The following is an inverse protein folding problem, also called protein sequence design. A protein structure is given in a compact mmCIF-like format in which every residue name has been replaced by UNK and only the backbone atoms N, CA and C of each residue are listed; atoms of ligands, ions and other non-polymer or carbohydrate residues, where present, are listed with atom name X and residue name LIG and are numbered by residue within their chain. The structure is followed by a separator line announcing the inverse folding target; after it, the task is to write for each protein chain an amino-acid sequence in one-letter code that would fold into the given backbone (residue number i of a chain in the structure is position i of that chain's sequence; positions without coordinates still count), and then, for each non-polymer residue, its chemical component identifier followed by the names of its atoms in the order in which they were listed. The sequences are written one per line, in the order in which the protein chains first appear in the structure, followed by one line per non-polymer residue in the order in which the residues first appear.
data_IF_602384728487
#
_entry.id   IF_602384728487
#
_cell.length_a   1.000
_cell.length_b   1.000
_cell.length_c   1.000
_cell.angle_alpha   90.00
_cell.angle_beta   90.00
_cell.angle_gamma   90.00
#
_symmetry.space_group_name_H-M   'P 1'
#
loop_
_entity.id
_entity.type
_entity.pdbx_description
1 polymer ?
#
# COMPACT_ATOMS: atom_id res chain seq x y z
N UNK A 1 23.99 -6.35 -0.77
CA UNK A 1 22.49 -6.23 -0.58
C UNK A 1 22.18 -5.29 -1.90
N UNK A 2 21.65 -5.84 -2.90
CA UNK A 2 21.92 -5.12 -4.33
C UNK A 2 20.69 -4.24 -4.31
N UNK A 3 20.67 -3.19 -4.31
CA UNK A 3 19.38 -2.31 -4.36
C UNK A 3 19.51 -1.80 -5.46
N UNK A 4 17.96 -2.42 -6.42
CA UNK A 4 17.51 -1.56 -7.43
C UNK A 4 16.66 -0.55 -6.69
N UNK A 5 17.32 0.17 -6.81
CA UNK A 5 16.52 2.20 -6.36
C UNK A 5 15.17 1.98 -5.73
N UNK A 6 15.26 3.20 -5.59
CA UNK A 6 13.86 3.37 -4.56
C UNK A 6 12.81 3.90 -5.46
N UNK A 7 11.96 3.17 -5.42
CA UNK A 7 10.06 3.85 -6.20
C UNK A 7 9.14 3.89 -5.66
N UNK A 8 8.53 4.69 -6.04
CA UNK A 8 7.28 4.97 -5.34
C UNK A 8 6.00 5.17 -6.49
N UNK A 9 5.16 4.06 -5.34
CA UNK A 9 3.49 4.33 -6.34
C UNK A 9 2.63 5.13 -5.59
N UNK A 10 1.71 6.11 -6.86
CA UNK A 10 1.10 7.20 -5.82
C UNK A 10 -0.27 7.53 -6.80
N UNK A 11 -1.31 7.84 -5.47
CA UNK A 11 -2.46 7.55 -6.25
C UNK A 11 -2.54 8.77 -5.83
N UNK A 12 -3.58 9.33 -6.81
CA UNK A 12 -3.81 11.05 -7.04
C UNK A 12 -5.61 11.43 -7.62
N UNK A 13 -6.17 12.18 -6.86
CA UNK A 13 -7.14 12.69 -6.90
C UNK A 13 -7.08 13.61 -8.72
N UNK A 14 -8.48 13.69 -9.52
CA UNK A 14 -8.78 14.57 -10.60
C UNK A 14 -7.37 15.83 -10.35
N UNK A 15 -7.63 16.36 -9.38
CA UNK A 15 -6.81 17.81 -9.83
C UNK A 15 -5.15 17.49 -8.76
N UNK A 16 -5.15 16.32 -8.99
CA UNK A 16 -3.68 15.88 -9.00
C UNK A 16 -2.94 15.99 -7.21
N UNK A 17 -3.73 16.33 -6.52
CA UNK A 17 -3.23 15.99 -5.02
C UNK A 17 -3.25 14.27 -4.56
N UNK A 18 -2.13 14.18 -3.86
CA UNK A 18 -2.22 13.10 -3.39
C UNK A 18 -2.48 12.42 -2.35
N UNK A 19 -3.62 11.49 -2.67
CA UNK A 19 -4.73 10.59 -1.52
C UNK A 19 -3.89 9.51 -1.09
N UNK A 20 -2.80 8.82 -1.82
CA UNK A 20 -2.06 8.11 -0.68
C UNK A 20 -0.57 7.35 -2.08
N UNK A 21 0.61 7.16 -1.18
CA UNK A 21 1.75 6.71 -1.94
C UNK A 21 2.29 5.70 -0.97
N UNK A 22 2.96 4.89 -1.92
CA UNK A 22 3.92 3.47 -1.09
C UNK A 22 5.19 3.61 -1.54
N UNK A 23 6.60 3.57 -0.91
CA UNK A 23 7.63 4.00 -1.58
C UNK A 23 7.87 2.26 -0.92
N UNK A 24 9.04 1.65 -2.11
CA UNK A 24 9.85 0.52 -1.98
C UNK A 24 10.78 0.36 -2.55
N UNK A 25 11.48 -0.89 -2.38
CA UNK A 25 12.73 -1.28 -3.02
C UNK A 25 12.87 -2.86 -3.58
N UNK A 26 12.71 -3.01 -4.96
CA UNK A 26 13.14 -4.54 -5.10
C UNK A 26 14.59 -4.79 -4.82
N UNK A 27 14.97 -5.64 -3.97
CA UNK A 27 15.88 -6.02 -3.57
C UNK A 27 15.92 -7.39 -3.81
N UNK A 28 17.48 -7.88 -3.35
CA UNK A 28 17.56 -9.39 -2.78
C UNK A 28 17.65 -9.45 -1.04
N UNK A 29 16.75 -10.42 -0.28
CA UNK A 29 16.74 -10.15 1.00
C UNK A 29 16.55 -11.93 1.25
N UNK A 30 17.21 -12.15 2.23
CA UNK A 30 17.14 -14.10 2.21
C UNK A 30 17.31 -14.95 1.20
N UNK A 31 18.60 -14.31 0.05
CA UNK A 31 18.02 -14.95 -1.04
C UNK A 31 16.96 -14.87 -1.92
N UNK A 32 15.83 -14.43 -1.82
CA UNK A 32 14.84 -14.28 -2.37
C UNK A 32 14.10 -12.72 -2.75
N UNK A 33 13.72 -12.36 -3.96
CA UNK A 33 13.56 -11.05 -5.04
C UNK A 33 12.19 -10.84 -4.05
N UNK A 34 12.72 -9.62 -3.12
CA UNK A 34 11.63 -9.11 -2.17
C UNK A 34 11.24 -7.29 -2.53
N UNK A 35 9.86 -6.98 -2.56
CA UNK A 35 9.38 -5.92 -2.71
C UNK A 35 9.66 -5.57 -1.00
N UNK A 36 9.94 -4.42 -0.87
CA UNK A 36 11.06 -4.12 0.71
C UNK A 36 10.11 -2.54 0.65
N UNK A 37 9.00 -2.17 1.20
CA UNK A 37 8.12 -1.31 1.84
C UNK A 37 8.86 -0.91 3.34
N UNK A 38 9.52 0.54 2.28
CA UNK A 38 9.87 1.77 3.40
C UNK A 38 9.29 2.70 3.74
N UNK A 39 7.82 2.91 3.34
CA UNK A 39 6.34 3.72 4.17
C UNK A 39 5.61 3.91 3.56
N UNK A 40 4.82 4.06 3.62
CA UNK A 40 3.02 4.06 3.29
C UNK A 40 2.35 5.35 3.64
N UNK A 41 2.61 6.14 3.17
CA UNK A 41 1.80 7.71 3.48
C UNK A 41 -0.08 7.73 3.22
N UNK A 42 -0.70 8.48 4.01
CA UNK A 42 -1.63 8.70 3.22
C UNK A 42 -1.98 10.20 3.06
N UNK A 43 -3.46 10.87 2.60
CA UNK A 43 -3.34 12.14 1.90
C UNK A 43 -2.26 13.19 2.86
N UNK A 44 -1.88 13.91 2.09
CA UNK A 44 -1.04 15.07 2.83
C UNK A 44 -1.64 15.84 3.58
N UNK A 45 -0.94 16.40 4.89
CA UNK A 45 -1.64 16.73 5.84
C UNK A 45 -2.72 18.11 5.07
N UNK A 46 -2.27 18.75 4.08
CA UNK A 46 -2.86 19.92 3.90
C UNK A 46 -3.87 20.00 3.48
N UNK A 47 -4.18 18.35 2.83
CA UNK A 47 -5.64 17.82 2.28
C UNK A 47 -6.28 18.02 3.38
N UNK A 48 -7.94 18.87 2.94
CA UNK A 48 -8.89 18.61 3.72
C UNK A 48 -9.70 17.47 4.00
N UNK A 49 -10.32 17.46 5.52
CA UNK A 49 -10.64 15.60 5.88
C UNK A 49 -11.84 15.55 4.77
N UNK A 50 -12.54 16.77 4.05
CA UNK A 50 -13.86 17.12 3.28
C UNK A 50 -13.28 15.96 2.00
N UNK A 51 -12.50 16.07 1.60
CA UNK A 51 -11.83 15.74 0.75
C UNK A 51 -11.46 14.30 0.79
N UNK A 52 -10.87 13.90 2.09
CA UNK A 52 -10.24 12.49 2.45
C UNK A 52 -11.75 11.96 2.20
N UNK A 53 -12.51 12.26 2.75
CA UNK A 53 -13.81 11.65 2.86
C UNK A 53 -14.69 11.38 1.60
N UNK A 54 -14.31 12.88 0.53
CA UNK A 54 -15.42 12.20 -1.01
C UNK A 54 -14.07 11.90 -1.60
N UNK A 55 -12.91 11.69 -1.75
CA UNK A 55 -11.89 10.10 -2.34
C UNK A 55 -12.69 9.16 -1.45
N UNK A 56 -12.74 8.65 -0.10
CA UNK A 56 -13.01 7.75 0.18
C UNK A 56 -14.77 7.53 -0.27
N UNK A 57 -15.61 8.17 -0.27
CA UNK A 57 -16.79 7.72 -0.93
C UNK A 57 -16.50 7.59 -2.58
N UNK A 58 -15.85 8.00 -3.29
CA UNK A 58 -15.59 7.77 -4.51
C UNK A 58 -14.76 6.71 -4.64
N UNK A 59 -14.18 6.23 -3.57
CA UNK A 59 -13.44 4.50 -4.01
C UNK A 59 -14.80 3.89 -3.01
N UNK A 60 -15.95 3.76 -3.21
CA UNK A 60 -16.63 3.47 -2.92
C UNK A 60 -16.94 2.46 -1.51
N UNK A 61 -16.40 3.39 -0.38
CA UNK A 61 -15.53 2.98 0.77
C UNK A 61 -14.11 2.42 0.70
N UNK A 62 -13.49 2.33 0.11
CA UNK A 62 -11.80 1.84 0.13
C UNK A 62 -11.17 3.00 0.17
N UNK A 63 -9.99 3.35 1.28
CA UNK A 63 -9.17 3.80 1.41
C UNK A 63 -7.97 3.18 0.43
N UNK A 64 -7.63 4.91 -0.07
CA UNK A 64 -6.78 4.91 -0.85
C UNK A 64 -5.10 4.53 -0.75
N UNK A 65 -5.15 4.09 0.25
CA UNK A 65 -3.95 3.40 1.11
C UNK A 65 -4.24 1.91 0.72
N UNK A 66 -5.68 0.92 0.27
CA UNK A 66 -5.18 0.10 -0.25
C UNK A 66 -5.16 -0.09 -1.85
N UNK A 67 -5.75 1.24 -2.44
CA UNK A 67 -5.44 0.67 -4.23
C UNK A 67 -3.61 0.93 -4.01
N UNK A 68 -2.83 2.00 -3.52
CA UNK A 68 -1.48 1.22 -3.77
C UNK A 68 -1.19 0.31 -3.34
N UNK A 69 -1.65 -0.40 -2.48
CA UNK A 69 -1.21 -1.92 -1.83
C UNK A 69 -1.41 -2.72 -3.10
N UNK A 70 -2.76 -2.48 -3.50
CA UNK A 70 -3.15 -3.91 -4.86
C UNK A 70 -2.30 -3.42 -6.10
N UNK A 71 -1.95 -2.37 -5.96
CA UNK A 71 -0.94 -2.29 -7.38
C UNK A 71 0.38 -2.41 -7.24
N UNK A 72 0.95 -3.00 -6.07
CA UNK A 72 1.99 -3.32 -5.43
C UNK A 72 2.26 -4.70 -5.66
N UNK A 73 1.17 -5.15 -4.83
CA UNK A 73 0.67 -6.80 -5.14
C UNK A 73 0.99 -6.92 -6.77
N UNK A 74 0.44 -6.23 -7.85
CA UNK A 74 0.79 -6.74 -9.35
C UNK A 74 1.77 -6.21 -9.43
N UNK A 75 2.55 -5.36 -8.80
CA UNK A 75 4.14 -4.78 -9.59
C UNK A 75 4.73 -6.35 -9.01
N UNK A 76 4.58 -6.50 -7.49
CA UNK A 76 4.96 -7.79 -7.33
C UNK A 76 5.21 -9.11 -8.30
N UNK A 77 4.03 -9.09 -8.84
CA UNK A 77 3.57 -10.49 -9.60
C UNK A 77 3.97 -10.33 -11.04
N UNK A 78 4.08 -8.85 -11.22
CA UNK A 78 5.16 -8.27 -12.76
C UNK A 78 6.53 -8.39 -12.40
N UNK A 79 7.25 -8.38 -11.50
CA UNK A 79 8.43 -8.64 -11.30
C UNK A 79 9.05 -10.09 -10.50
N UNK A 80 8.22 -10.88 -10.42
CA UNK A 80 7.86 -11.99 -9.94
C UNK A 80 8.65 -11.82 -8.43
N UNK A 81 8.47 -11.11 -7.66
CA UNK A 81 8.82 -11.01 -6.40
C UNK A 81 8.44 -12.37 -5.86
N UNK A 82 9.30 -12.76 -4.94
CA UNK A 82 8.91 -13.68 -4.22
C UNK A 82 8.21 -13.98 -2.55
N UNK A 83 8.38 -12.45 -1.84
CA UNK A 83 7.91 -12.02 -1.09
C UNK A 83 7.77 -10.41 -1.17
N UNK A 84 6.72 -9.99 -0.32
CA UNK A 84 6.65 -8.68 0.01
C UNK A 84 7.11 -8.16 1.93
N UNK A 85 7.85 -7.71 2.60
CA UNK A 85 8.36 -6.95 3.39
C UNK A 85 7.95 -5.92 3.80
N UNK A 86 7.42 -5.28 5.09
CA UNK A 86 7.35 -4.13 5.42
C UNK A 86 7.82 -3.51 6.79
N UNK A 87 8.08 -2.75 6.55
CA UNK A 87 8.58 -2.10 8.34
C UNK A 87 7.52 -1.97 9.40
N UNK A 88 7.71 -1.94 10.24
CA UNK A 88 6.71 -2.43 11.29
C UNK A 88 6.97 -0.46 12.02
N UNK A 89 5.73 -0.28 13.00
CA UNK A 89 6.10 0.89 13.49
C UNK A 89 7.15 1.35 14.02
N UNK A 90 8.12 0.31 14.73
CA UNK A 90 9.14 -0.15 15.77
C UNK A 90 9.90 -0.02 14.87
N UNK A 91 10.26 0.20 13.86
CA UNK A 91 11.52 -0.36 12.56
C UNK A 91 11.69 0.88 12.33
N UNK A 92 11.51 2.05 13.18
CA UNK A 92 12.44 3.48 12.69
C UNK A 92 13.91 3.50 12.45
N UNK A 93 14.63 2.80 12.10
CA UNK A 93 15.58 2.03 12.04
C UNK A 93 16.48 3.06 10.94
N UNK A 94 15.98 3.45 10.04
CA UNK A 94 16.46 4.91 8.75
C UNK A 94 16.07 6.18 9.52
N UNK A 95 16.79 6.04 10.66
CA UNK A 95 16.54 7.54 11.62
C UNK A 95 18.08 8.13 10.44
N UNK A 96 18.12 8.45 9.23
CA UNK A 96 19.41 9.29 8.47
C UNK A 96 18.78 10.36 10.16
N UNK A 97 19.70 10.78 10.77
CA UNK A 97 20.29 12.07 11.98
C UNK A 97 19.86 12.89 11.34
N UNK A 98 19.70 13.32 10.06
CA UNK A 98 19.56 14.77 9.23
C UNK A 98 18.12 15.05 9.23
N UNK A 99 17.27 14.05 9.66
CA UNK A 99 15.29 14.63 9.25
C UNK A 99 15.05 14.42 11.09
N UNK A 100 16.14 15.06 11.85
CA UNK A 100 15.69 15.32 13.34
C UNK A 100 15.09 16.61 13.65
N UNK A 101 14.58 17.27 12.89
CA UNK A 101 13.61 18.75 13.05
C UNK A 101 12.29 18.34 12.91
N UNK A 102 11.44 17.96 14.01
CA UNK A 102 10.02 18.92 13.82
C UNK A 102 9.12 18.16 13.73
N UNK A 103 8.35 17.38 14.77
CA UNK A 103 6.95 17.36 14.73
C UNK A 103 6.20 16.44 13.51
N UNK A 104 6.23 15.52 13.37
CA UNK A 104 5.40 14.12 12.41
C UNK A 104 5.10 13.02 13.40
N UNK A 105 4.75 13.47 14.41
CA UNK A 105 4.16 12.34 15.21
C UNK A 105 2.90 12.14 14.35
N UNK A 106 3.26 11.57 13.30
CA UNK A 106 2.07 11.10 12.40
C UNK A 106 2.07 9.41 13.15
N UNK A 107 1.35 9.42 13.94
CA UNK A 107 1.01 7.72 14.35
C UNK A 107 -0.44 7.51 13.40
N UNK A 108 0.36 6.76 12.30
CA UNK A 108 -0.27 6.24 10.89
C UNK A 108 0.13 4.89 11.96
N UNK A 109 -0.75 4.14 12.01
CA UNK A 109 -0.68 2.72 12.63
C UNK A 109 -0.51 1.63 11.83
N UNK A 110 0.83 1.64 11.10
CA UNK A 110 1.48 0.75 10.00
C UNK A 110 1.07 -0.94 10.48
N UNK A 111 1.51 -1.06 11.60
CA UNK A 111 1.10 -2.29 12.20
C UNK A 111 -0.30 -2.76 12.31
N UNK A 112 -1.23 -2.08 12.45
CA UNK A 112 -2.54 -2.38 12.08
C UNK A 112 -3.02 -2.09 10.78
N UNK A 113 -2.92 -1.77 10.18
CA UNK A 113 -2.71 -1.81 8.37
C UNK A 113 -2.46 -2.63 8.01
N UNK A 114 -1.08 -3.54 8.45
CA UNK A 114 -0.18 -4.38 8.08
C UNK A 114 -1.48 -5.41 8.11
N UNK A 115 -2.02 -6.00 9.45
CA UNK A 115 -2.49 -6.83 10.24
C UNK A 115 -3.40 -6.92 9.32
N UNK A 116 -4.12 -5.85 9.05
CA UNK A 116 -5.57 -5.76 8.25
C UNK A 116 -5.57 -6.14 6.90
N UNK A 117 -4.34 -6.37 6.04
CA UNK A 117 -4.17 -6.65 5.02
C UNK A 117 -4.07 -8.31 4.87
N UNK A 118 -3.72 -9.16 6.35
CA UNK A 118 -2.81 -10.98 6.72
C UNK A 118 -1.62 -10.31 6.78
N UNK A 119 -1.13 -9.40 7.44
CA UNK A 119 -0.11 -9.37 7.51
C UNK A 119 0.52 -9.87 9.08
N UNK A 120 1.91 -10.65 8.60
CA UNK A 120 2.36 -10.91 10.08
C UNK A 120 3.39 -10.47 9.72
N UNK A 121 3.74 -10.64 11.60
CA UNK A 121 5.05 -9.88 11.70
C UNK A 121 6.05 -10.92 12.17
N UNK A 122 7.28 -10.52 11.64
CA UNK A 122 8.68 -11.44 11.45
C UNK A 122 9.64 -10.74 12.33
N UNK A 123 10.47 -11.49 12.77
CA UNK A 123 12.20 -10.93 13.02
C UNK A 123 12.53 -9.86 12.74
N UNK A 124 12.96 -9.06 13.50
CA UNK A 124 13.47 -7.84 12.79
C UNK A 124 12.72 -5.84 12.89
N UNK A 125 11.31 -6.51 13.75
CA UNK A 125 10.84 -5.57 13.03
C UNK A 125 9.88 -4.99 11.97
N UNK A 126 9.45 -6.23 10.88
CA UNK A 126 9.18 -6.27 10.13
C UNK A 126 8.07 -7.16 9.71
N UNK A 127 7.00 -6.81 9.15
CA UNK A 127 6.00 -7.88 8.46
C UNK A 127 6.10 -8.38 7.53
N UNK A 128 5.82 -9.84 7.28
CA UNK A 128 5.78 -10.40 5.42
C UNK A 128 4.06 -9.93 5.53
N UNK A 129 4.02 -9.43 4.40
CA UNK A 129 2.67 -9.26 3.77
C UNK A 129 2.32 -9.97 2.09
N UNK A 130 1.38 -10.88 2.24
CA UNK A 130 0.89 -11.73 1.21
C UNK A 130 1.07 -10.99 -0.31
N UNK A 131 1.00 -11.76 -1.36
CA UNK A 131 1.75 -11.08 -2.47
C UNK A 131 0.11 -10.86 -2.99
N UNK A 132 -0.49 -11.36 -2.65
CA UNK A 132 -2.08 -11.13 -2.95
C UNK A 132 -3.01 -11.14 -1.99
N UNK A 133 -3.93 -10.16 -1.82
CA UNK A 133 -4.56 -9.51 -0.91
C UNK A 133 -5.98 -10.04 -1.07
N UNK A 134 -6.07 -11.02 0.15
CA UNK A 134 -7.20 -12.07 -0.11
C UNK A 134 -8.51 -11.09 -0.06
N UNK A 135 -9.56 -11.07 -0.90
CA UNK A 135 -10.59 -10.69 -1.07
C UNK A 135 -11.87 -11.26 -0.40
N UNK A 136 -12.65 -10.68 -0.03
CA UNK A 136 -13.67 -11.29 0.86
C UNK A 136 -15.06 -11.79 -0.54
N UNK A 137 -15.55 -13.35 -0.54
CA UNK A 137 -16.47 -13.42 -1.19
C UNK A 137 -17.90 -12.80 -0.92
N UNK A 138 -18.55 -12.93 -2.14
CA UNK A 138 -20.02 -12.37 -2.27
C UNK A 138 -20.65 -13.12 -0.78
N UNK A 139 -20.45 -14.45 -1.11
CA UNK A 139 -21.34 -15.10 0.17
C UNK A 139 -20.40 -14.67 1.60
N UNK A 140 -19.75 -14.22 2.09
CA UNK A 140 -19.46 -13.67 3.06
C UNK A 140 -19.87 -11.89 3.77
N UNK A 141 -20.40 -11.63 2.29
CA UNK A 141 -20.42 -10.10 2.52
C UNK A 141 -21.73 -10.19 2.63
N UNK A 142 -22.69 -9.51 4.12
CA UNK A 142 -23.58 -9.16 4.42
C UNK A 142 -24.40 -8.27 2.67
N UNK A 143 -25.71 -9.04 2.50
CA UNK A 143 -26.53 -8.79 1.61
C UNK A 143 -26.67 -7.00 0.71
N UNK A 144 -26.87 -6.76 1.86
CA UNK A 144 -26.87 -4.55 1.96
C UNK A 144 -25.94 -3.79 1.36
N UNK A 145 -24.18 -5.37 1.33
CA UNK A 145 -23.34 -4.30 1.25
C UNK A 145 -22.65 -5.03 -0.02
N UNK A 146 -23.29 -5.75 -0.25
CA UNK A 146 -22.57 -6.56 -1.69
C UNK A 146 -22.42 -5.31 -3.06
N UNK A 147 -23.45 -4.50 -3.08
CA UNK A 147 -23.05 -3.72 -4.35
C UNK A 147 -22.01 -2.64 -4.01
N UNK A 148 -21.85 -2.62 -2.83
CA UNK A 148 -21.08 -1.53 -2.41
C UNK A 148 -19.17 -2.44 -2.41
N UNK A 149 -19.47 -3.66 -2.29
CA UNK A 149 -17.94 -4.38 -2.80
C UNK A 149 -17.80 -4.83 -3.76
N UNK A 150 -19.04 -5.00 -4.59
CA UNK A 150 -18.51 -5.21 -6.05
C UNK A 150 -18.22 -4.07 -6.99
N UNK A 151 -18.62 -2.58 -6.38
CA UNK A 151 -18.11 -1.61 -6.48
C UNK A 151 -16.32 -1.01 -6.55
N UNK A 152 -16.15 -1.85 -5.09
CA UNK A 152 -15.06 -1.63 -4.68
C UNK A 152 -13.98 -2.55 -5.30
N UNK A 153 -14.34 -4.19 -5.83
CA UNK A 153 -13.71 -5.11 -6.40
C UNK A 153 -13.43 -3.78 -8.05
N UNK A 154 -14.04 -3.99 -8.93
CA UNK A 154 -14.37 -3.42 -9.77
C UNK A 154 -13.35 -1.83 -9.81
N UNK A 155 -13.28 -1.47 -8.92
CA UNK A 155 -12.31 0.13 -8.98
C UNK A 155 -11.05 -1.23 -8.98
N UNK A 156 -10.58 -1.76 -8.12
CA UNK A 156 -9.39 -2.73 -7.78
C UNK A 156 -8.44 -3.35 -8.85
N UNK A 157 -9.70 -3.99 -9.68
CA UNK A 157 -9.41 -4.87 -11.07
C UNK A 157 -9.41 -3.71 -12.39
N UNK A 158 -9.71 -2.42 -12.42
CA UNK A 158 -9.41 -1.35 -13.20
C UNK A 158 -7.61 -0.96 -12.76
N UNK A 159 -7.02 -1.31 -11.89
CA UNK A 159 -5.98 -0.71 -11.27
C UNK A 159 -5.06 -2.40 -11.69
N UNK A 160 -5.47 -3.28 -11.21
CA UNK A 160 -4.77 -4.52 -11.87
C UNK A 160 -4.68 -5.06 -13.13
N UNK A 161 -5.90 -4.01 -14.00
CA UNK A 161 -5.75 -4.19 -15.45
C UNK A 161 -4.42 -3.13 -16.13
N UNK A 162 -4.84 -2.14 -15.75
CA UNK A 162 -3.41 -0.90 -16.10
C UNK A 162 -2.49 -1.07 -15.38
N UNK A 163 -2.01 -0.99 -14.60
CA UNK A 163 -0.41 -1.89 -14.37
C UNK A 163 0.50 -2.10 -14.92
N UNK A 164 -0.30 -3.92 -15.41
CA UNK A 164 0.40 -4.55 -16.35
C UNK A 164 0.96 -3.51 -17.42
N UNK A 165 -0.24 -3.29 -18.35
CA UNK A 165 -0.05 -2.26 -19.25
C UNK A 165 1.22 -1.22 -19.51
N UNK A 166 1.52 -0.67 -18.10
CA UNK A 166 2.14 0.61 -18.00
C UNK A 166 3.63 0.03 -17.94
N UNK A 167 3.79 -1.04 -17.35
CA UNK A 167 4.93 -1.70 -17.30
C UNK A 167 5.69 -2.72 -18.43
N UNK A 168 4.91 -2.80 -19.02
CA UNK A 168 5.38 -3.43 -20.55
C UNK A 168 5.76 -2.87 -21.17
N UNK A 169 6.06 -1.61 -21.67
CA UNK A 169 6.60 -0.54 -22.25
C UNK A 169 8.20 -0.67 -22.67
#
# INVERSE_FOLDING_TARGET
LDKEGESTIVVRDAQLRILAEITFTLCRFNQQRTLFIGGLQGAANDVPHEIIQQATKACHGLFPKRIVMEALCQFAQVFQAEQIIAVSNDAHVYRSWRYMDKKTQMHADYDAFWESLGGERIKGNYYALPLAIARKSESEIASKKRAEYRRRYALLDSVVEQVPVTFKR
#
